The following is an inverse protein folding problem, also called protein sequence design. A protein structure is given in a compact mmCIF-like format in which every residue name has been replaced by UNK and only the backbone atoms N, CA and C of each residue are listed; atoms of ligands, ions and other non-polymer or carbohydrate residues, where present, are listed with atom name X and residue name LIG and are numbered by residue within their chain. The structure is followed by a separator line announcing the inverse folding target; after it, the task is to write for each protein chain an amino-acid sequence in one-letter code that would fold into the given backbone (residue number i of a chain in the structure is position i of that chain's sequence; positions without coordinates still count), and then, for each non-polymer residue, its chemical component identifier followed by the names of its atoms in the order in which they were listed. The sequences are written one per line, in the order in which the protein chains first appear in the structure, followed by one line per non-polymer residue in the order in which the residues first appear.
data_IF_428937403947
#
_entry.id   IF_428937403947
#
_cell.length_a   1.000
_cell.length_b   1.000
_cell.length_c   1.000
_cell.angle_alpha   90.00
_cell.angle_beta   90.00
_cell.angle_gamma   90.00
#
_symmetry.space_group_name_H-M   'P 1'
#
loop_
_entity.id
_entity.type
_entity.pdbx_description
1 polymer ?
#
# COMPACT_ATOMS: atom_id res chain seq x y z
N UNK A 1 67.78 -53.92 14.65
CA UNK A 1 66.80 -53.44 15.23
C UNK A 1 66.69 -51.91 14.55
N UNK A 2 65.53 -51.80 13.97
CA UNK A 2 64.94 -50.96 12.83
C UNK A 2 64.16 -49.97 13.29
N UNK A 3 64.27 -48.65 13.84
CA UNK A 3 63.33 -48.04 14.72
C UNK A 3 62.43 -47.29 13.60
N UNK A 4 61.20 -47.23 13.57
CA UNK A 4 60.21 -46.15 12.57
C UNK A 4 60.45 -45.03 12.74
N UNK A 5 60.59 -44.63 11.89
CA UNK A 5 60.38 -42.93 11.71
C UNK A 5 58.94 -42.39 11.13
N UNK A 6 58.41 -41.77 12.74
CA UNK A 6 57.61 -41.18 11.84
C UNK A 6 57.10 -39.64 11.68
N UNK A 7 56.30 -39.49 10.57
CA UNK A 7 55.85 -38.52 9.65
C UNK A 7 55.01 -37.89 10.57
N UNK A 8 55.16 -37.03 10.96
CA UNK A 8 53.88 -36.24 11.31
C UNK A 8 53.59 -34.81 10.14
N UNK A 9 52.42 -35.29 9.64
CA UNK A 9 51.67 -34.43 8.33
C UNK A 9 50.98 -33.33 9.42
N UNK A 10 51.15 -31.73 9.07
CA UNK A 10 51.35 -30.85 9.51
C UNK A 10 49.76 -30.18 8.49
N UNK A 11 48.24 -30.76 8.75
CA UNK A 11 47.73 -29.92 8.59
C UNK A 11 47.52 -28.34 8.39
N UNK A 12 47.50 -27.82 7.57
CA UNK A 12 47.38 -26.22 7.35
C UNK A 12 45.99 -26.35 7.28
N UNK A 13 45.23 -25.94 8.25
CA UNK A 13 43.75 -25.15 7.82
C UNK A 13 43.88 -23.92 7.18
N UNK A 14 43.71 -23.60 6.39
CA UNK A 14 43.53 -22.04 5.82
C UNK A 14 42.24 -21.81 5.97
N UNK A 15 42.16 -21.17 7.23
CA UNK A 15 40.88 -20.11 7.93
C UNK A 15 40.59 -18.94 6.59
N UNK A 16 39.98 -19.09 5.46
CA UNK A 16 39.56 -18.35 4.92
C UNK A 16 38.79 -17.47 5.83
N UNK A 17 39.19 -15.90 6.11
CA UNK A 17 38.15 -15.02 6.08
C UNK A 17 37.35 -14.78 5.07
N UNK A 18 36.26 -15.27 5.10
CA UNK A 18 34.98 -14.36 4.07
C UNK A 18 34.87 -12.98 5.20
N UNK A 19 35.68 -11.82 4.50
CA UNK A 19 35.24 -10.94 5.23
C UNK A 19 33.71 -10.50 4.39
N UNK A 20 32.71 -10.45 4.88
CA UNK A 20 31.45 -10.16 4.77
C UNK A 20 31.54 -8.87 4.76
N UNK A 21 30.88 -8.56 3.07
CA UNK A 21 30.79 -7.31 2.96
C UNK A 21 29.45 -6.36 3.69
N UNK A 22 29.79 -5.77 4.45
CA UNK A 22 28.93 -4.97 6.03
C UNK A 22 27.90 -4.07 4.68
N UNK A 23 27.72 -3.66 3.58
CA UNK A 23 27.16 -2.74 2.85
C UNK A 23 25.87 -3.11 3.12
N UNK A 24 25.17 -2.06 3.54
CA UNK A 24 23.90 -1.51 3.76
C UNK A 24 22.98 -2.08 2.73
N UNK A 25 21.67 -2.94 2.80
CA UNK A 25 21.04 -3.17 1.64
C UNK A 25 20.48 -1.69 1.54
N UNK A 26 20.35 -1.74 -0.42
CA UNK A 26 19.51 -0.61 -0.37
C UNK A 26 18.18 -0.95 -0.40
N UNK A 27 17.59 -0.13 -0.77
CA UNK A 27 15.71 0.27 -0.57
C UNK A 27 15.16 -0.49 -1.49
N UNK A 28 15.62 -0.93 -2.90
CA UNK A 28 15.23 -2.25 -3.44
C UNK A 28 15.46 -3.85 -3.11
N UNK A 29 16.69 -3.72 -2.83
CA UNK A 29 17.10 -4.98 -2.02
C UNK A 29 16.33 -5.40 -0.77
N UNK A 30 15.83 -3.86 -0.15
CA UNK A 30 14.88 -4.37 0.84
C UNK A 30 13.23 -4.69 0.88
N UNK A 31 12.83 -3.66 -0.44
CA UNK A 31 11.61 -4.12 -0.84
C UNK A 31 11.66 -6.10 -1.21
N UNK A 32 12.47 -6.35 -2.22
CA UNK A 32 12.88 -7.93 -2.59
C UNK A 32 12.81 -8.55 -1.77
N UNK A 33 13.32 -8.57 -0.59
CA UNK A 33 13.49 -9.37 0.78
C UNK A 33 12.47 -9.60 1.44
N UNK A 34 11.52 -8.51 1.07
CA UNK A 34 9.98 -8.41 2.13
C UNK A 34 8.98 -8.56 1.47
N UNK A 35 9.33 -8.74 -0.26
CA UNK A 35 7.83 -9.60 -1.03
C UNK A 35 7.70 -10.36 -0.56
N UNK A 36 6.38 -10.85 -0.22
CA UNK A 36 5.80 -11.51 0.26
C UNK A 36 5.32 -12.50 -0.91
N UNK A 37 5.63 -13.92 -1.14
CA UNK A 37 5.08 -14.69 -1.90
C UNK A 37 3.72 -14.79 -2.26
N UNK A 38 2.62 -14.94 -2.99
CA UNK A 38 1.55 -14.75 -3.75
C UNK A 38 0.80 -16.20 -4.23
N UNK A 39 -0.06 -16.30 -4.02
CA UNK A 39 -0.21 -17.55 -5.20
C UNK A 39 -0.23 -16.91 -7.09
N UNK A 40 0.12 -18.01 -7.54
CA UNK A 40 0.31 -17.45 -9.07
C UNK A 40 -0.67 -16.60 -9.96
N UNK A 41 -0.77 -15.84 -10.64
CA UNK A 41 -1.91 -15.16 -11.35
C UNK A 41 -2.62 -16.13 -12.25
N UNK A 42 -3.69 -15.77 -12.51
CA UNK A 42 -4.49 -16.36 -13.71
C UNK A 42 -4.10 -15.56 -14.92
N UNK A 43 -3.74 -14.38 -15.01
CA UNK A 43 -3.01 -13.93 -16.02
C UNK A 43 -2.30 -12.92 -15.69
N UNK A 44 -1.62 -12.31 -16.61
CA UNK A 44 -0.71 -10.97 -16.22
C UNK A 44 -1.33 -9.73 -16.86
N UNK A 45 -1.91 -8.99 -15.20
CA UNK A 45 -2.10 -7.68 -15.68
C UNK A 45 -1.86 -6.51 -16.10
N UNK A 46 -2.26 -5.00 -17.01
CA UNK A 46 -1.50 -4.50 -16.68
C UNK A 46 -2.28 -3.11 -15.62
N UNK A 47 -0.78 -2.29 -15.39
CA UNK A 47 -1.04 -1.76 -14.43
C UNK A 47 -0.50 -0.27 -14.27
N UNK A 48 -1.08 0.82 -14.34
CA UNK A 48 -0.67 2.70 -14.46
C UNK A 48 -0.09 2.62 -13.04
N UNK A 49 1.26 3.13 -12.43
CA UNK A 49 1.55 3.44 -11.75
C UNK A 49 1.63 4.81 -11.50
N UNK A 50 0.39 6.34 -11.28
CA UNK A 50 0.53 7.37 -11.02
C UNK A 50 0.72 8.06 -10.48
N UNK A 51 2.40 8.95 -10.72
CA UNK A 51 2.62 9.26 -9.68
C UNK A 51 3.12 11.12 -9.44
N UNK A 52 2.11 11.99 -10.12
CA UNK A 52 2.14 13.21 -10.42
C UNK A 52 1.12 13.86 -9.00
N UNK A 53 2.28 14.46 -8.10
CA UNK A 53 1.36 15.59 -7.02
C UNK A 53 1.09 16.82 -7.74
N UNK A 54 0.12 17.09 -7.14
CA UNK A 54 0.23 18.86 -7.87
C UNK A 54 -0.29 19.38 -6.83
N UNK A 55 0.63 19.36 -5.44
CA UNK A 55 0.69 19.99 -3.88
C UNK A 55 2.15 19.64 -3.55
N UNK A 56 2.37 18.69 -2.38
CA UNK A 56 3.14 18.33 -2.18
C UNK A 56 4.05 17.06 -2.33
N UNK A 57 5.24 17.11 -2.83
CA UNK A 57 5.63 15.77 -3.46
C UNK A 57 6.13 14.86 -2.46
N UNK A 58 5.64 13.99 -2.13
CA UNK A 58 6.36 13.44 -1.22
C UNK A 58 7.56 12.22 -1.35
N UNK A 59 8.53 12.30 -0.51
CA UNK A 59 10.18 11.74 -0.94
C UNK A 59 9.59 10.07 -0.90
N UNK A 60 8.58 9.50 -0.71
CA UNK A 60 8.51 7.96 -0.72
C UNK A 60 7.92 7.57 -2.49
N UNK A 61 7.58 8.56 -3.27
CA UNK A 61 7.01 8.25 -4.62
C UNK A 61 8.14 7.53 -4.97
N UNK A 62 9.52 8.12 -4.93
CA UNK A 62 10.21 6.90 -5.91
C UNK A 62 10.50 5.73 -5.05
N UNK A 63 10.43 5.53 -3.75
CA UNK A 63 10.44 3.99 -3.51
C UNK A 63 9.14 3.32 -3.72
N UNK A 64 8.02 4.34 -3.95
CA UNK A 64 6.64 3.42 -4.37
C UNK A 64 6.83 2.80 -5.95
N UNK A 65 7.33 3.52 -6.93
CA UNK A 65 7.52 3.21 -7.98
C UNK A 65 8.44 1.56 -7.93
N UNK A 66 9.82 1.47 -6.84
CA UNK A 66 10.45 0.86 -6.62
C UNK A 66 9.88 -0.54 -6.58
N UNK A 67 8.71 -0.07 -5.48
CA UNK A 67 8.24 -1.47 -4.87
C UNK A 67 7.19 -1.98 -5.66
N UNK A 68 6.55 -0.95 -6.28
CA UNK A 68 5.22 -1.72 -7.77
C UNK A 68 6.58 -2.38 -8.97
N UNK A 69 7.39 -1.76 -9.26
CA UNK A 69 8.59 -2.37 -10.16
C UNK A 69 8.84 -3.99 -9.79
N UNK A 70 9.20 -4.44 -7.89
CA UNK A 70 9.54 -5.57 -7.64
C UNK A 70 8.55 -5.93 -7.62
N UNK A 71 7.05 -5.86 -7.15
CA UNK A 71 6.15 -6.28 -6.84
C UNK A 71 5.89 -7.27 -8.34
N UNK A 72 6.29 -6.36 -9.59
CA UNK A 72 6.06 -7.14 -10.73
C UNK A 72 6.43 -8.17 -11.42
N UNK A 73 7.91 -8.00 -10.88
CA UNK A 73 9.23 -9.05 -11.06
C UNK A 73 8.98 -10.08 -10.04
N UNK A 74 8.74 -9.98 -8.95
CA UNK A 74 8.70 -11.31 -7.71
C UNK A 74 7.19 -11.99 -8.57
N UNK A 75 6.28 -11.31 -8.11
CA UNK A 75 4.78 -12.07 -8.45
C UNK A 75 4.32 -12.13 -9.59
N UNK A 76 5.02 -11.63 -10.69
CA UNK A 76 4.58 -12.20 -12.31
C UNK A 76 3.12 -11.50 -11.90
N UNK A 77 2.44 -10.71 -11.24
CA UNK A 77 0.77 -10.19 -11.27
C UNK A 77 0.96 -9.37 -12.34
N UNK A 78 1.14 -8.01 -12.58
CA UNK A 78 1.75 -7.43 -13.78
C UNK A 78 2.57 -6.64 -14.13
N UNK A 79 2.91 -6.35 -15.83
CA UNK A 79 3.52 -5.12 -15.94
C UNK A 79 2.82 -4.10 -15.39
N UNK A 80 3.86 -3.14 -15.09
CA UNK A 80 3.89 -2.01 -14.93
C UNK A 80 3.99 -0.59 -15.45
N UNK A 81 3.53 0.06 -15.97
CA UNK A 81 3.32 1.64 -16.47
C UNK A 81 3.44 2.78 -15.74
N UNK A 82 4.79 3.36 -15.81
CA UNK A 82 5.62 4.94 -14.76
C UNK A 82 4.89 5.64 -15.29
N UNK A 83 3.99 6.44 -14.92
CA UNK A 83 3.70 8.15 -15.79
C UNK A 83 3.38 9.14 -14.16
N UNK A 84 3.57 10.32 -14.81
CA UNK A 84 3.30 11.41 -14.82
C UNK A 84 2.45 12.31 -15.25
N UNK A 85 1.87 11.84 -16.82
CA UNK A 85 1.53 12.72 -17.41
C UNK A 85 -0.34 12.57 -17.77
N UNK A 86 -0.88 13.10 -17.56
CA UNK A 86 -2.25 13.10 -17.41
C UNK A 86 -3.03 12.20 -18.88
N UNK A 87 -2.35 12.59 -19.65
CA UNK A 87 -3.10 11.90 -21.31
C UNK A 87 -3.22 10.78 -21.05
N UNK A 88 -2.72 9.39 -19.79
CA UNK A 88 -2.78 8.45 -19.51
C UNK A 88 -4.34 8.37 -19.02
N UNK A 89 -4.93 9.29 -19.19
CA UNK A 89 -6.43 9.25 -18.34
C UNK A 89 -7.38 9.53 -19.62
N UNK A 90 -6.41 10.05 -20.59
CA UNK A 90 -7.82 9.94 -22.05
C UNK A 90 -8.31 8.33 -22.61
N UNK A 91 -9.77 8.79 -22.69
CA UNK A 91 -10.22 7.40 -23.35
C UNK A 91 -9.98 6.05 -23.95
N UNK A 92 -9.03 6.53 -24.95
CA UNK A 92 -8.08 5.59 -25.51
C UNK A 92 -7.10 4.88 -24.80
N UNK A 93 -6.08 5.61 -24.16
CA UNK A 93 -5.39 5.15 -22.99
C UNK A 93 -5.56 4.29 -22.05
N UNK A 94 -6.89 5.19 -20.54
CA UNK A 94 -6.95 4.46 -19.51
C UNK A 94 -7.44 3.07 -19.94
N UNK A 95 -8.18 2.86 -21.14
CA UNK A 95 -9.01 1.35 -21.28
C UNK A 95 -7.87 0.31 -21.65
N UNK A 96 -6.69 0.63 -21.35
CA UNK A 96 -5.59 -0.62 -21.40
C UNK A 96 -5.00 -1.21 -20.21
N UNK A 97 -5.21 -0.53 -19.17
CA UNK A 97 -4.76 -0.85 -18.18
C UNK A 97 -6.23 -1.88 -17.01
N UNK A 98 -5.65 -2.26 -16.60
CA UNK A 98 -6.58 -2.99 -15.44
C UNK A 98 -6.97 -2.68 -14.37
N UNK A 99 -5.78 -2.05 -13.75
CA UNK A 99 -5.96 -1.00 -12.43
C UNK A 99 -4.91 0.14 -12.86
N UNK A 100 -5.18 0.67 -11.43
CA UNK A 100 -4.30 2.45 -11.74
C UNK A 100 -3.71 2.02 -10.26
N UNK A 101 -2.65 2.01 -10.33
CA UNK A 101 -2.13 2.81 -8.60
C UNK A 101 -1.70 3.94 -8.41
N UNK A 102 -2.43 4.70 -7.77
CA UNK A 102 -2.78 6.15 -7.50
C UNK A 102 -1.43 6.00 -6.39
N UNK A 103 -0.08 6.40 -6.49
CA UNK A 103 1.14 6.57 -5.49
C UNK A 103 1.42 8.03 -5.10
N UNK A 104 0.64 8.38 -4.12
CA UNK A 104 0.96 9.44 -3.74
C UNK A 104 0.99 10.70 -4.70
N UNK A 105 -0.30 10.72 -5.84
CA UNK A 105 -0.56 12.01 -6.46
C UNK A 105 -1.27 13.12 -5.60
N UNK A 106 -0.99 13.99 -4.92
CA UNK A 106 -1.64 14.93 -4.10
C UNK A 106 -2.61 15.89 -5.05
N UNK A 107 -3.27 16.06 -4.18
CA UNK A 107 -3.93 16.97 -5.36
C UNK A 107 -4.72 16.91 -6.46
N UNK A 108 -5.06 15.91 -7.09
CA UNK A 108 -5.30 15.19 -8.86
C UNK A 108 -6.23 16.24 -9.04
N UNK A 109 -7.09 16.99 -8.38
CA UNK A 109 -7.96 17.72 -8.80
C UNK A 109 -7.64 19.35 -9.70
N UNK A 110 -6.44 19.58 -9.14
CA UNK A 110 -5.53 20.54 -9.34
C UNK A 110 -4.96 20.74 -10.76
N UNK A 111 -5.05 19.34 -11.45
CA UNK A 111 -3.77 18.75 -12.92
C UNK A 111 -5.15 18.67 -13.08
N UNK A 112 -6.14 17.72 -12.68
CA UNK A 112 -7.20 17.28 -14.19
C UNK A 112 -8.63 17.72 -13.85
N UNK A 113 -8.35 19.24 -14.75
CA UNK A 113 -9.31 19.93 -14.56
C UNK A 113 -10.43 20.22 -15.59
N UNK A 114 -10.31 19.15 -16.67
CA UNK A 114 -10.94 18.71 -18.08
C UNK A 114 -12.27 17.33 -17.30
N UNK A 115 -13.49 18.43 -17.61
CA UNK A 115 -14.31 17.31 -16.89
C UNK A 115 -14.88 15.96 -18.07
N UNK A 116 -14.27 16.15 -19.09
CA UNK A 116 -14.34 15.02 -19.99
C UNK A 116 -13.77 13.85 -19.37
N UNK A 117 -12.29 14.22 -19.00
CA UNK A 117 -11.02 13.65 -18.44
C UNK A 117 -11.71 13.21 -17.04
N UNK A 118 -12.34 13.31 -16.04
CA UNK A 118 -12.81 13.04 -14.83
C UNK A 118 -13.77 12.03 -15.16
N UNK A 119 -14.67 12.27 -16.28
CA UNK A 119 -15.81 11.38 -16.47
C UNK A 119 -15.22 10.13 -16.65
N UNK A 120 -14.11 9.97 -17.99
CA UNK A 120 -13.44 9.26 -18.43
C UNK A 120 -12.77 8.19 -17.50
N UNK A 121 -12.12 8.40 -15.95
CA UNK A 121 -11.28 8.32 -15.17
C UNK A 121 -12.47 7.93 -14.08
N UNK A 122 -13.74 8.20 -13.99
CA UNK A 122 -14.69 7.58 -13.09
C UNK A 122 -15.65 6.70 -13.71
N UNK A 123 -15.75 6.86 -15.18
CA UNK A 123 -16.60 5.95 -15.77
C UNK A 123 -15.83 4.23 -16.46
N UNK A 124 -14.30 4.62 -16.01
CA UNK A 124 -13.05 3.20 -16.03
C UNK A 124 -13.12 2.63 -14.86
N UNK A 125 -13.41 3.22 -13.76
CA UNK A 125 -13.55 2.39 -12.68
C UNK A 125 -15.07 1.90 -12.12
N UNK A 126 -15.96 2.68 -12.60
CA UNK A 126 -17.20 1.99 -12.76
C UNK A 126 -17.54 0.82 -13.86
N UNK A 127 -16.72 0.74 -15.06
CA UNK A 127 -17.04 -0.39 -15.75
C UNK A 127 -16.20 -1.13 -15.38
N UNK A 128 -15.38 -1.64 -14.53
CA UNK A 128 -14.55 -2.53 -13.64
C UNK A 128 -13.03 -2.62 -13.42
N UNK A 129 -12.80 -1.30 -13.20
CA UNK A 129 -11.23 -0.58 -13.99
C UNK A 129 -10.81 -0.76 -12.11
N UNK A 130 -9.49 -1.35 -12.02
CA UNK A 130 -8.95 -1.05 -10.37
C UNK A 130 -8.66 0.24 -9.81
N UNK A 131 -8.51 0.59 -8.71
CA UNK A 131 -7.91 2.07 -7.86
C UNK A 131 -7.26 1.04 -6.82
N UNK A 132 -5.91 1.26 -6.87
CA UNK A 132 -5.01 1.01 -5.76
C UNK A 132 -4.45 2.45 -5.31
N UNK A 133 -4.92 2.92 -4.05
CA UNK A 133 -4.51 4.29 -3.62
C UNK A 133 -3.71 4.12 -2.37
N UNK A 134 -2.94 4.96 -2.52
CA UNK A 134 -1.21 5.36 -1.39
C UNK A 134 -1.46 6.40 -0.81
N UNK A 135 -1.57 6.94 0.59
CA UNK A 135 -1.70 7.96 1.32
C UNK A 135 -2.31 9.27 0.82
N UNK A 136 -1.64 10.17 0.26
CA UNK A 136 -2.01 11.57 -0.48
C UNK A 136 -3.11 11.55 -1.78
N UNK A 137 -3.11 10.17 -1.99
CA UNK A 137 -4.40 10.12 -3.32
C UNK A 137 -5.38 10.39 -2.15
N UNK A 138 -5.80 10.26 -1.48
CA UNK A 138 -6.86 10.95 -0.72
C UNK A 138 -6.90 12.44 -0.36
N UNK A 139 -5.89 13.30 -1.03
CA UNK A 139 -5.51 14.07 -0.35
C UNK A 139 -6.23 15.41 -1.88
N UNK A 140 -7.87 15.67 -1.63
CA UNK A 140 -8.66 16.10 -2.05
C UNK A 140 -9.22 15.47 -3.33
N UNK A 141 -10.20 16.17 -3.88
CA UNK A 141 -10.46 15.14 -5.27
C UNK A 141 -11.81 16.62 -5.45
N UNK A 142 -12.79 16.00 -7.05
CA UNK A 142 -13.92 16.66 -7.05
C UNK A 142 -14.96 15.27 -6.78
N UNK A 143 -16.13 15.28 -6.32
CA UNK A 143 -17.26 14.96 -5.38
C UNK A 143 -17.03 13.17 -5.90
N UNK A 144 -17.25 13.28 -7.18
CA UNK A 144 -17.25 11.40 -7.58
C UNK A 144 -16.03 10.75 -7.15
N UNK A 145 -14.74 11.79 -7.49
CA UNK A 145 -13.73 11.14 -6.81
C UNK A 145 -13.63 10.70 -5.34
N UNK A 146 -13.86 11.68 -4.46
CA UNK A 146 -13.99 11.01 -3.18
C UNK A 146 -14.63 10.30 -2.93
N UNK A 147 -16.03 10.13 -3.46
CA UNK A 147 -16.66 9.41 -3.79
C UNK A 147 -16.43 7.70 -3.91
N UNK A 148 -15.84 7.25 -4.78
CA UNK A 148 -14.94 6.44 -5.21
C UNK A 148 -14.00 6.34 -4.29
N UNK A 149 -12.96 6.87 -3.88
CA UNK A 149 -12.17 6.70 -2.76
C UNK A 149 -12.77 6.14 -1.30
N UNK A 150 -13.76 6.78 -1.34
CA UNK A 150 -14.36 6.60 -0.22
C UNK A 150 -13.46 7.86 1.25
N UNK A 151 -13.28 8.67 1.62
CA UNK A 151 -13.05 9.77 2.26
C UNK A 151 -11.81 10.86 1.59
N UNK A 152 -11.45 11.92 1.94
CA UNK A 152 -11.29 13.24 1.66
C UNK A 152 -10.50 13.69 2.90
N UNK A 153 -8.64 13.90 2.42
CA UNK A 153 -7.61 14.27 3.39
C UNK A 153 -8.80 15.12 4.35
N UNK A 154 -8.08 15.71 5.64
CA UNK A 154 -8.98 16.89 6.68
C UNK A 154 -7.27 17.04 7.62
N UNK A 155 -6.03 16.48 7.33
CA UNK A 155 -5.36 16.88 8.36
C UNK A 155 -4.36 15.51 8.58
N UNK A 156 -3.25 15.57 9.82
CA UNK A 156 -2.66 14.22 10.03
C UNK A 156 -2.10 14.65 11.87
N UNK A 157 -3.07 14.39 12.34
CA UNK A 157 -2.30 14.62 14.17
C UNK A 157 -1.80 13.89 14.35
N UNK A 158 -1.73 12.46 13.51
CA UNK A 158 -0.92 11.27 13.99
C UNK A 158 0.18 11.38 12.76
N UNK A 159 1.38 12.63 13.26
CA UNK A 159 2.30 12.62 12.11
C UNK A 159 3.12 11.58 12.29
N UNK A 160 4.21 11.94 10.95
CA UNK A 160 5.15 11.13 10.23
C UNK A 160 6.62 10.42 11.13
N UNK A 161 6.40 11.24 12.17
CA UNK A 161 7.41 11.31 13.65
C UNK A 161 7.27 10.33 14.34
N UNK A 162 6.28 10.01 14.74
CA UNK A 162 5.18 9.12 15.72
C UNK A 162 5.18 7.29 15.23
N UNK A 163 4.72 7.12 16.24
CA UNK A 163 4.72 5.57 16.28
C UNK A 163 3.25 5.60 16.99
N UNK A 164 2.46 4.44 16.10
CA UNK A 164 1.07 5.07 16.22
C UNK A 164 0.10 3.39 16.29
N UNK A 165 -0.69 3.19 17.02
CA UNK A 165 -1.19 1.66 17.22
C UNK A 165 -2.60 1.96 16.15
N UNK A 166 -2.35 0.37 15.64
CA UNK A 166 -3.17 0.33 14.61
C UNK A 166 -4.33 -0.91 14.74
N UNK A 167 -5.33 -0.82 14.97
CA UNK A 167 -6.36 -1.55 15.11
C UNK A 167 -6.33 -2.51 13.95
N UNK A 168 -6.55 -3.93 14.16
CA UNK A 168 -6.69 -4.82 12.88
C UNK A 168 -8.37 -5.37 12.91
N UNK A 169 -9.40 -4.43 12.41
CA UNK A 169 -10.57 -4.24 12.83
C UNK A 169 -11.76 -5.66 11.98
N UNK A 170 -10.80 -6.39 11.53
CA UNK A 170 -11.33 -7.79 9.93
C UNK A 170 -10.09 -8.46 9.44
N UNK A 171 -9.68 -8.94 10.66
CA UNK A 171 -8.37 -10.31 10.81
C UNK A 171 -8.83 -11.20 10.22
N UNK A 172 -10.21 -11.59 9.87
CA UNK A 172 -10.27 -13.02 8.99
C UNK A 172 -10.86 -12.03 6.97
N UNK A 173 -10.41 -11.15 7.30
CA UNK A 173 -10.45 -10.63 5.44
C UNK A 173 -9.12 -10.98 4.92
N UNK A 174 -9.36 -11.19 3.47
CA UNK A 174 -8.74 -11.71 3.14
C UNK A 174 -7.23 -10.58 2.27
N UNK A 175 -7.34 -9.91 2.38
CA UNK A 175 -6.50 -8.58 2.28
C UNK A 175 -5.86 -8.48 3.76
N UNK A 176 -6.24 -9.17 4.81
CA UNK A 176 -5.30 -8.58 6.31
C UNK A 176 -5.66 -9.73 6.71
N UNK A 177 -5.29 -10.50 6.51
CA UNK A 177 -5.58 -12.23 7.71
C UNK A 177 -4.50 -12.38 7.79
N UNK A 178 -3.20 -11.96 6.53
CA UNK A 178 -1.67 -12.16 7.00
C UNK A 178 -0.74 -11.41 7.71
N UNK A 179 -2.00 -10.01 8.06
CA UNK A 179 -0.91 -9.21 8.22
C UNK A 179 -0.87 -9.16 9.49
N UNK A 180 0.12 -9.33 10.56
CA UNK A 180 0.33 -9.77 11.87
C UNK A 180 -0.65 -10.76 12.48
N UNK A 181 -0.63 -11.57 11.66
CA UNK A 181 -1.51 -12.85 12.06
C UNK A 181 -3.15 -12.30 12.48
N UNK A 182 -3.28 -11.51 12.34
CA UNK A 182 -4.83 -10.66 12.34
C UNK A 182 -4.59 -9.55 13.62
N UNK A 183 -3.72 -9.63 14.24
CA UNK A 183 -3.57 -8.92 15.68
C UNK A 183 -3.44 -7.31 15.77
N UNK A 184 -3.57 -6.66 16.12
CA UNK A 184 -3.65 -5.22 16.66
C UNK A 184 -1.53 -5.04 16.62
N UNK A 185 -1.13 -3.81 15.97
CA UNK A 185 -0.03 -3.87 15.96
C UNK A 185 0.44 -2.09 16.01
N UNK A 186 2.35 -1.63 16.07
CA UNK A 186 2.35 -0.37 15.94
C UNK A 186 2.80 0.03 14.59
N UNK A 187 3.00 1.29 14.16
CA UNK A 187 3.43 1.67 12.95
C UNK A 187 4.07 2.94 12.98
N UNK A 188 5.47 3.13 12.56
CA UNK A 188 6.18 4.56 12.53
C UNK A 188 5.51 5.39 11.07
N UNK A 189 4.53 6.05 11.01
CA UNK A 189 4.25 6.40 9.40
C UNK A 189 3.33 7.97 9.50
N UNK A 190 3.08 8.74 8.80
CA UNK A 190 1.78 9.72 9.04
C UNK A 190 0.58 9.03 9.03
N UNK A 191 -0.42 9.28 9.71
CA UNK A 191 -1.43 8.88 9.83
C UNK A 191 -2.63 9.99 9.36
N UNK A 192 -3.72 9.71 8.57
CA UNK A 192 -4.54 10.61 8.13
C UNK A 192 -6.08 10.45 9.03
N UNK A 193 -6.70 11.56 9.10
CA UNK A 193 -7.97 11.45 9.25
C UNK A 193 -8.78 12.51 7.76
N UNK A 194 -10.10 12.08 7.57
CA UNK A 194 -10.48 12.00 6.62
C UNK A 194 -12.22 12.75 6.84
N UNK A 195 -12.44 13.67 6.14
CA UNK A 195 -13.86 14.03 6.07
C UNK A 195 -14.53 13.01 5.24
N UNK A 196 -15.72 13.24 4.99
CA UNK A 196 -16.61 12.94 3.80
C UNK A 196 -16.37 11.17 3.79
N UNK A 197 -16.37 10.75 4.91
CA UNK A 197 -15.84 9.70 4.92
C UNK A 197 -16.97 8.63 5.83
N UNK A 198 -17.87 7.88 5.33
CA UNK A 198 -18.94 7.17 5.71
C UNK A 198 -18.21 5.23 5.71
N UNK A 199 -18.45 4.94 6.96
CA UNK A 199 -18.39 3.60 7.14
C UNK A 199 -18.97 2.75 6.58
N UNK A 200 -20.29 3.22 6.20
CA UNK A 200 -21.83 2.61 5.87
C UNK A 200 -21.23 2.47 3.96
N UNK A 201 -20.23 2.93 3.39
CA UNK A 201 -20.12 2.91 2.49
C UNK A 201 -18.15 2.69 2.28
N UNK A 202 -17.57 2.03 3.48
CA UNK A 202 -16.10 1.03 2.86
C UNK A 202 -16.26 0.46 3.93
N UNK A 203 -15.83 -0.84 3.72
CA UNK A 203 -15.48 -2.00 4.02
C UNK A 203 -13.73 -1.48 5.09
N UNK A 204 -14.00 -1.01 6.32
CA UNK A 204 -12.84 -1.12 6.53
C UNK A 204 -12.03 -1.91 7.78
N UNK A 205 -10.46 -2.35 7.09
CA UNK A 205 -9.72 -3.04 7.64
C UNK A 205 -8.80 -2.53 8.77
N UNK A 206 -8.47 -2.05 8.64
CA UNK A 206 -7.59 -1.48 10.02
C UNK A 206 -8.20 0.29 9.92
N UNK A 207 -8.00 0.40 11.25
CA UNK A 207 -7.78 1.52 11.80
C UNK A 207 -7.35 2.02 12.90
N UNK A 208 -6.97 3.54 13.67
CA UNK A 208 -5.99 3.91 14.66
C UNK A 208 -6.62 3.19 15.90
N UNK A 209 -6.03 2.49 16.95
CA UNK A 209 -5.77 2.04 17.71
C UNK A 209 -5.84 3.27 19.36
N UNK A 210 -7.27 3.77 19.09
CA UNK A 210 -7.09 4.66 20.22
C UNK A 210 -7.05 4.39 21.72
N UNK A 211 -7.01 3.28 21.96
CA UNK A 211 -6.54 2.88 23.52
C UNK A 211 -5.15 2.62 23.50
N UNK A 212 -4.06 2.54 22.27
CA UNK A 212 -2.83 2.82 22.41
C UNK A 212 -2.50 4.22 22.65
N UNK A 213 -1.81 4.15 23.70
CA UNK A 213 -1.28 5.39 25.05
C UNK A 213 -0.82 6.93 23.85
N UNK A 214 0.53 6.50 23.28
CA UNK A 214 0.17 7.43 22.00
C UNK A 214 -0.45 7.96 21.05
N UNK A 215 -1.19 6.82 21.04
CA UNK A 215 -2.40 7.65 19.27
C UNK A 215 -3.61 7.94 20.21
N UNK A 216 -3.75 7.55 21.37
CA UNK A 216 -5.05 7.87 22.06
C UNK A 216 -4.48 9.38 22.72
N UNK A 217 -3.59 10.02 22.80
CA UNK A 217 -3.14 10.95 23.52
C UNK A 217 -3.36 12.45 22.58
N UNK A 218 -3.83 11.86 20.82
CA UNK A 218 -4.12 12.99 19.98
C UNK A 218 -5.31 12.83 19.32
N UNK A 219 -5.20 14.48 19.50
CA UNK A 219 -6.97 14.68 19.18
C UNK A 219 -7.46 15.04 17.27
N UNK A 220 -8.07 13.72 16.91
CA UNK A 220 -8.50 14.42 15.55
C UNK A 220 -10.16 15.24 15.43
N UNK A 221 -10.15 15.32 14.71
CA UNK A 221 -11.76 16.31 14.20
C UNK A 221 -12.87 15.29 14.41
N UNK A 222 -13.01 14.23 14.11
CA UNK A 222 -14.11 13.21 13.72
C UNK A 222 -14.43 13.35 14.97
N UNK A 223 -15.97 13.54 15.29
CA UNK A 223 -17.07 13.35 16.58
C UNK A 223 -17.00 11.81 16.97
N UNK A 224 -17.11 10.69 16.11
CA UNK A 224 -17.35 9.72 15.94
C UNK A 224 -15.64 8.92 16.29
N UNK A 225 -15.03 9.49 16.39
CA UNK A 225 -13.66 9.31 16.33
C UNK A 225 -12.87 7.28 15.54
N UNK A 226 -14.08 7.96 14.61
CA UNK A 226 -13.56 6.35 13.25
C UNK A 226 -12.34 6.83 12.20
N UNK A 227 -10.96 6.62 12.44
CA UNK A 227 -9.77 6.95 11.74
C UNK A 227 -9.38 5.93 11.07
N UNK A 228 -10.42 5.26 10.05
CA UNK A 228 -9.49 4.41 8.98
C UNK A 228 -8.09 4.76 8.79
N UNK A 229 -7.55 3.53 8.49
CA UNK A 229 -6.11 3.06 7.72
C UNK A 229 -5.69 2.38 6.53
N UNK A 230 -6.84 1.70 6.60
CA UNK A 230 -6.94 0.79 4.94
C UNK A 230 -8.68 0.15 5.24
N UNK A 231 -8.61 0.42 3.77
CA UNK A 231 -10.47 -0.27 3.78
C UNK A 231 -10.82 -0.71 2.39
N UNK A 232 -11.74 -1.56 1.99
CA UNK A 232 -12.26 -1.96 0.31
C UNK A 232 -13.29 -1.31 0.33
N UNK A 233 -13.60 -1.13 -1.05
CA UNK A 233 -15.09 -0.69 -1.35
C UNK A 233 -15.28 -1.62 -2.91
N UNK A 234 -16.34 -1.49 -3.42
CA UNK A 234 -16.62 -1.09 -5.09
C UNK A 234 -17.11 0.28 -4.98
N UNK A 235 -17.19 0.76 -6.44
CA UNK A 235 -17.17 1.52 -6.95
C UNK A 235 -17.96 1.11 -8.39
N UNK A 236 -19.42 1.05 -8.57
CA UNK A 236 -20.05 0.36 -9.74
C UNK A 236 -19.68 -1.25 -9.82
N UNK A 237 -18.93 -1.61 -11.54
CA UNK A 237 -18.48 -2.77 -11.38
C UNK A 237 -16.76 -2.96 -11.10
N UNK A 238 -15.94 -1.59 -10.43
CA UNK A 238 -14.61 -1.42 -9.89
C UNK A 238 -14.29 -1.94 -8.81
N UNK A 239 -12.98 -2.21 -8.43
CA UNK A 239 -12.59 -2.82 -6.96
C UNK A 239 -11.91 -1.28 -6.63
N UNK A 240 -11.80 -0.89 -5.36
CA UNK A 240 -10.94 -0.01 -4.87
C UNK A 240 -10.60 0.08 -3.55
N UNK A 241 -9.00 -0.21 -3.33
CA UNK A 241 -8.51 -0.22 -2.43
C UNK A 241 -7.50 0.59 -1.78
N UNK A 242 -7.83 1.35 -0.33
CA UNK A 242 -7.25 2.39 -0.19
C UNK A 242 -6.38 2.09 1.14
N UNK A 243 -4.98 2.44 1.36
CA UNK A 243 -4.09 2.77 2.29
C UNK A 243 -3.83 4.31 2.83
N UNK A 244 -3.76 4.70 3.71
CA UNK A 244 -3.46 6.09 4.40
C UNK A 244 -2.18 5.87 4.58
N UNK A 245 -1.49 4.23 4.88
CA UNK A 245 -0.30 4.02 5.15
C UNK A 245 0.56 4.52 3.57
N UNK A 246 2.18 5.15 3.54
CA UNK A 246 2.95 5.25 2.71
C UNK A 246 3.21 6.87 2.53
N UNK A 247 3.52 7.59 3.56
CA UNK A 247 4.49 9.04 3.72
C UNK A 247 5.62 8.59 3.97
N UNK A 248 6.40 7.81 4.87
CA UNK A 248 7.64 7.19 5.51
C UNK A 248 8.22 6.35 4.03
N UNK A 249 9.45 6.24 3.53
CA UNK A 249 9.78 5.06 2.96
C UNK A 249 10.07 3.92 2.91
N UNK A 250 10.11 3.60 4.36
CA UNK A 250 10.12 2.64 5.59
C UNK A 250 8.51 1.61 5.31
N UNK A 251 7.87 2.42 4.89
CA UNK A 251 6.61 1.39 4.72
C UNK A 251 6.40 0.56 3.54
N UNK A 252 7.37 1.15 2.11
CA UNK A 252 7.29 0.35 1.23
C UNK A 252 8.26 -0.87 1.27
N UNK A 253 9.30 -0.90 2.13
CA UNK A 253 9.57 -1.91 1.79
C UNK A 253 9.35 -2.75 3.20
N UNK A 254 8.03 -2.60 4.54
CA UNK A 254 8.06 -3.27 5.65
C UNK A 254 7.29 -4.50 5.57
N UNK A 255 7.58 -5.51 5.71
CA UNK A 255 7.62 -6.94 5.35
C UNK A 255 5.93 -7.25 5.33
N UNK A 256 4.76 -6.66 6.48
CA UNK A 256 3.63 -6.88 7.13
C UNK A 256 3.05 -5.97 6.17
N UNK A 257 3.24 -4.43 5.62
CA UNK A 257 2.72 -3.85 4.57
C UNK A 257 2.29 -4.71 3.15
N UNK A 258 3.84 -5.17 3.00
CA UNK A 258 3.99 -5.22 1.48
C UNK A 258 2.82 -6.56 1.61
N UNK A 259 2.74 -7.67 2.70
CA UNK A 259 1.27 -8.64 2.28
C UNK A 259 0.08 -8.37 2.36
N UNK A 260 -0.50 -6.73 3.27
CA UNK A 260 -2.08 -6.16 2.97
C UNK A 260 -1.75 -5.92 1.41
N UNK A 261 -0.59 -5.34 1.24
CA UNK A 261 -0.51 -4.53 -0.25
C UNK A 261 -0.50 -5.42 -1.72
N UNK A 262 -0.01 -6.50 -1.76
CA UNK A 262 -0.15 -7.46 -2.60
C UNK A 262 -1.37 -8.26 -2.76
N UNK A 263 -1.96 -8.15 -1.46
CA UNK A 263 -3.68 -8.76 -1.38
C UNK A 263 -4.34 -7.98 -1.64
N UNK A 264 -4.09 -6.34 -1.85
CA UNK A 264 -4.87 -5.93 -2.18
C UNK A 264 -4.80 -5.25 -3.70
N UNK A 265 -3.42 -5.64 -4.14
CA UNK A 265 -3.38 -5.44 -5.65
C UNK A 265 -4.16 -6.65 -6.62
N UNK A 266 -4.66 -8.06 -5.42
CA UNK A 266 -4.70 -9.22 -6.15
C UNK A 266 -6.52 -8.77 -5.78
N UNK A 267 -6.78 -7.75 -5.22
CA UNK A 267 -8.35 -7.76 -5.17
C UNK A 267 -8.81 -6.71 -6.14
N UNK A 268 -7.95 -5.76 -6.20
CA UNK A 268 -8.35 -4.68 -7.03
C UNK A 268 -8.22 -4.88 -8.78
N UNK A 269 -7.37 -5.84 -8.81
CA UNK A 269 -7.43 -6.89 -10.28
C UNK A 269 -8.30 -7.98 -10.49
N UNK A 270 -9.08 -8.49 -9.62
CA UNK A 270 -9.99 -9.11 -9.67
C UNK A 270 -9.29 -10.78 -9.77
N UNK A 271 -8.41 -11.05 -8.93
CA UNK A 271 -7.71 -12.35 -8.83
C UNK A 271 -8.41 -13.07 -7.65
N UNK A 272 -8.61 -12.12 -6.18
CA UNK A 272 -9.41 -12.61 -5.43
C UNK A 272 -10.55 -11.99 -5.30
N UNK A 273 -11.93 -12.92 -4.94
CA UNK A 273 -13.24 -11.89 -4.57
C UNK A 273 -12.78 -12.09 -2.78
N UNK A 274 -13.04 -10.51 -2.29
CA UNK A 274 -13.14 -10.31 -0.90
C UNK A 274 -15.02 -9.87 -0.38
N UNK A 275 -15.74 -10.11 0.36
CA UNK A 275 -16.64 -8.95 0.61
C UNK A 275 -16.00 -7.58 0.62
N UNK A 276 -17.05 -7.10 0.36
CA UNK A 276 -16.71 -5.34 0.28
C UNK A 276 -17.68 -4.59 1.43
N UNK A 277 -18.69 -5.39 1.72
CA UNK A 277 -20.14 -4.94 2.40
C UNK A 277 -19.48 -4.42 3.69
N UNK A 278 -19.89 -3.31 4.40
CA UNK A 278 -19.59 -2.60 5.45
C UNK A 278 -20.50 -3.23 6.53
N UNK A 279 -19.07 -2.99 7.67
CA UNK A 279 -19.04 -4.20 9.07
C UNK A 279 -19.23 -2.44 9.48
N UNK A 280 -19.85 -3.01 10.52
CA UNK A 280 -19.98 -2.06 12.04
C UNK A 280 -18.60 -1.54 12.41
N UNK A 281 -18.42 -0.14 13.21
CA UNK A 281 -17.01 -0.37 13.85
C UNK A 281 -17.03 -1.00 15.25
N UNK A 282 -15.73 -2.42 15.20
CA UNK A 282 -15.71 -2.78 16.61
C UNK A 282 -15.87 -2.08 17.81
N UNK A 283 -16.65 -2.88 18.87
CA UNK A 283 -16.62 -2.60 20.02
C UNK A 283 -15.09 -1.73 20.53
N UNK A 284 -15.01 -0.50 21.44
CA UNK A 284 -13.79 -0.59 21.84
C UNK A 284 -13.47 -1.92 23.07
N UNK A 285 -12.23 -2.74 22.84
CA UNK A 285 -12.69 -3.46 23.71
C UNK A 285 -11.79 -3.33 25.49
#
# INVERSE_FOLDING_TARGET
MKKPLFLTLLCVLSLGLFAANNKKPSERELVSQNMPEIEAPTKKYKVLCFSKPYGFRHNSIEIGKTMMEVMAEKTGLFDVTFSEDLTEFAPDKIKQYDAICLNNNTHLQKGMKDEKMRETFINYVKNGGGIFAIHSATDGGWKEYVEMIGGNFDGHPWGAGGTWGIANEDPNHPVVKNVYKGENFTIKDEIYQYKDFDRTKNRVLMALDLSHEATGKKNGKRADKDYAVAWVKNYGEGRVFVSSLGHNKEIFYHPEILKMWAEGFRFVLGEVDVDTSSVPKPAAK
#
